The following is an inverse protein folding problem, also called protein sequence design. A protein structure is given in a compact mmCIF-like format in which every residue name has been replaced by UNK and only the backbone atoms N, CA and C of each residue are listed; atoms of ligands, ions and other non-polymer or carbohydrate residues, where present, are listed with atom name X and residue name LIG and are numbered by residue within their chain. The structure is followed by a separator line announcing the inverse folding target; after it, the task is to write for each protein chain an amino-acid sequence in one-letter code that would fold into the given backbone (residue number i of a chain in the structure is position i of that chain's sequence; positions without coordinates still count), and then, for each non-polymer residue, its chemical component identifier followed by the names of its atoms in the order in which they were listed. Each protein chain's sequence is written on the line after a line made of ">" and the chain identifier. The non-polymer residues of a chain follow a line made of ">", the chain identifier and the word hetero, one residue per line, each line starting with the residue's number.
data_IF_803767965649
#
_entry.id   IF_803767965649
#
_cell.length_a   1.000
_cell.length_b   1.000
_cell.length_c   1.000
_cell.angle_alpha   90.00
_cell.angle_beta   90.00
_cell.angle_gamma   90.00
#
_symmetry.space_group_name_H-M   'P 1'
#
loop_
_entity.id
_entity.type
_entity.pdbx_description
1 polymer ?
#
# COMPACT_ATOMS: atom_id res chain seq x y z
N UNK A 1 -28.99 -45.49 -27.98
CA UNK A 1 -28.71 -46.65 -28.68
C UNK A 1 -28.46 -48.03 -28.83
N UNK A 2 -27.78 -48.47 -27.76
CA UNK A 2 -27.41 -49.95 -27.74
C UNK A 2 -28.84 -50.89 -27.21
N UNK A 3 -29.97 -49.67 -27.29
CA UNK A 3 -31.34 -50.67 -26.78
C UNK A 3 -32.71 -50.21 -28.24
N UNK A 4 -31.93 -50.10 -29.40
CA UNK A 4 -32.50 -50.13 -30.72
C UNK A 4 -33.40 -48.85 -30.79
N UNK A 5 -33.70 -48.20 -29.92
CA UNK A 5 -34.92 -47.21 -30.21
C UNK A 5 -34.69 -45.99 -31.35
N UNK A 6 -35.25 -46.03 -32.38
CA UNK A 6 -35.85 -44.95 -33.27
C UNK A 6 -34.56 -43.44 -32.99
N UNK A 7 -34.20 -43.00 -33.81
CA UNK A 7 -33.67 -41.94 -33.76
C UNK A 7 -34.11 -40.37 -33.51
N UNK A 8 -35.45 -40.54 -34.08
CA UNK A 8 -36.57 -39.43 -34.18
C UNK A 8 -36.75 -39.95 -32.54
N UNK A 9 -37.17 -40.80 -31.83
CA UNK A 9 -37.35 -40.72 -30.16
C UNK A 9 -36.41 -40.37 -29.63
N UNK A 10 -35.42 -40.14 -29.56
CA UNK A 10 -34.20 -40.22 -29.03
C UNK A 10 -33.78 -38.62 -29.10
N UNK A 11 -33.90 -38.24 -30.58
CA UNK A 11 -33.88 -36.71 -30.88
C UNK A 11 -35.25 -35.86 -29.69
N UNK A 12 -36.16 -36.19 -29.47
CA UNK A 12 -37.46 -35.50 -29.09
C UNK A 12 -37.26 -35.63 -27.86
N UNK A 13 -36.97 -37.11 -27.10
CA UNK A 13 -36.76 -37.21 -25.64
C UNK A 13 -35.68 -36.11 -25.04
N UNK A 14 -34.64 -35.97 -25.78
CA UNK A 14 -33.55 -35.05 -25.52
C UNK A 14 -33.64 -33.70 -26.10
N UNK A 15 -34.58 -33.25 -26.30
CA UNK A 15 -35.18 -32.10 -27.01
C UNK A 15 -34.12 -31.37 -28.27
N UNK A 16 -33.44 -32.63 -29.59
CA UNK A 16 -32.58 -31.86 -29.82
C UNK A 16 -32.51 -32.51 -31.28
N UNK A 17 -31.99 -31.57 -32.12
CA UNK A 17 -32.38 -32.06 -33.58
C UNK A 17 -31.50 -33.23 -33.81
N UNK A 18 -32.04 -33.81 -34.82
CA UNK A 18 -31.26 -35.33 -35.35
C UNK A 18 -29.89 -35.25 -36.13
N UNK A 19 -29.94 -33.86 -36.23
CA UNK A 19 -28.71 -33.84 -37.39
C UNK A 19 -27.34 -33.58 -35.85
N UNK A 20 -27.86 -33.42 -35.26
CA UNK A 20 -27.08 -33.16 -33.92
C UNK A 20 -26.53 -34.55 -33.14
N UNK A 21 -27.73 -35.20 -33.08
CA UNK A 21 -27.40 -36.68 -32.88
C UNK A 21 -26.69 -37.29 -33.68
N UNK A 22 -26.87 -37.06 -35.09
CA UNK A 22 -25.92 -37.98 -35.98
C UNK A 22 -24.77 -37.68 -35.69
N UNK A 23 -24.27 -36.48 -34.98
CA UNK A 23 -22.67 -35.47 -35.22
C UNK A 23 -22.36 -36.07 -33.66
N UNK A 24 -23.00 -36.04 -32.70
CA UNK A 24 -23.00 -36.86 -31.35
C UNK A 24 -22.59 -38.46 -31.59
N UNK A 25 -23.16 -39.29 -32.64
CA UNK A 25 -22.74 -40.46 -32.75
C UNK A 25 -21.36 -40.56 -33.68
N UNK A 26 -21.50 -39.80 -34.09
CA UNK A 26 -19.96 -39.78 -35.37
C UNK A 26 -18.97 -39.79 -34.47
N UNK A 27 -19.16 -38.65 -33.57
CA UNK A 27 -17.84 -38.29 -32.63
C UNK A 27 -18.31 -39.37 -31.99
N UNK A 28 -18.78 -40.17 -31.08
CA UNK A 28 -18.59 -41.31 -30.08
C UNK A 28 -18.22 -42.63 -31.04
N UNK A 29 -18.56 -42.72 -32.18
CA UNK A 29 -17.70 -43.97 -32.60
C UNK A 29 -16.45 -43.50 -33.08
N UNK A 30 -15.93 -42.19 -33.29
CA UNK A 30 -14.43 -41.90 -33.57
C UNK A 30 -13.67 -42.11 -32.34
N UNK A 31 -14.02 -41.26 -31.07
CA UNK A 31 -13.02 -40.94 -30.36
C UNK A 31 -14.14 -41.45 -28.76
N UNK A 32 -14.99 -42.06 -28.76
CA UNK A 32 -15.43 -42.76 -27.92
C UNK A 32 -16.45 -41.68 -27.02
N UNK A 33 -16.05 -42.04 -25.55
CA UNK A 33 -17.14 -41.14 -24.33
C UNK A 33 -16.03 -39.53 -24.99
N UNK A 34 -14.68 -39.11 -25.24
CA UNK A 34 -14.33 -38.32 -25.27
C UNK A 34 -14.66 -37.43 -26.30
N UNK A 35 -15.09 -38.16 -27.35
CA UNK A 35 -15.33 -37.69 -28.17
C UNK A 35 -16.71 -36.63 -28.46
N UNK A 36 -17.71 -36.99 -27.22
CA UNK A 36 -18.62 -36.18 -26.89
C UNK A 36 -18.43 -34.91 -25.70
N UNK A 37 -17.55 -34.46 -25.57
CA UNK A 37 -16.78 -33.77 -24.69
C UNK A 37 -16.75 -32.77 -25.58
N UNK A 38 -17.43 -31.59 -24.88
CA UNK A 38 -17.25 -30.06 -25.59
C UNK A 38 -15.63 -29.59 -26.50
N UNK A 39 -15.42 -29.70 -27.21
CA UNK A 39 -14.21 -28.78 -27.72
C UNK A 39 -14.00 -27.67 -27.40
N UNK A 40 -13.07 -26.82 -26.80
CA UNK A 40 -13.02 -25.90 -26.74
C UNK A 40 -12.86 -25.34 -28.16
N UNK A 41 -13.58 -24.54 -29.26
CA UNK A 41 -13.80 -24.14 -30.35
C UNK A 41 -12.24 -23.29 -30.34
N UNK A 42 -11.62 -23.18 -31.73
CA UNK A 42 -10.17 -22.65 -32.06
C UNK A 42 -10.59 -21.35 -31.81
N UNK A 43 -11.73 -20.42 -31.76
CA UNK A 43 -11.59 -19.34 -31.40
C UNK A 43 -11.09 -18.37 -32.93
N UNK A 44 -11.41 -17.01 -32.81
CA UNK A 44 -10.28 -15.97 -33.57
C UNK A 44 -8.74 -16.17 -32.63
N UNK A 45 -7.58 -15.92 -33.79
CA UNK A 45 -6.17 -16.13 -33.56
C UNK A 45 -6.04 -14.85 -32.76
N UNK A 46 -5.25 -14.85 -31.35
CA UNK A 46 -4.85 -14.10 -30.39
C UNK A 46 -4.19 -12.79 -31.08
N UNK A 47 -4.74 -11.83 -31.23
CA UNK A 47 -4.12 -10.35 -31.74
C UNK A 47 -2.70 -10.66 -31.41
N UNK A 48 -1.93 -10.82 -30.00
CA UNK A 48 -0.71 -11.05 -29.69
C UNK A 48 -0.10 -11.89 -29.46
N UNK A 49 0.07 -12.75 -30.27
CA UNK A 49 0.36 -14.10 -30.16
C UNK A 49 2.35 -14.17 -30.38
N UNK A 50 2.60 -13.09 -30.71
CA UNK A 50 3.95 -12.86 -30.82
C UNK A 50 4.79 -12.20 -29.62
N UNK A 51 3.60 -11.41 -29.21
CA UNK A 51 3.93 -11.08 -27.66
C UNK A 51 4.41 -11.65 -26.22
N UNK A 52 5.45 -12.33 -26.03
CA UNK A 52 5.27 -13.00 -25.00
C UNK A 52 4.91 -12.38 -23.77
N UNK A 53 4.52 -12.84 -22.61
CA UNK A 53 4.46 -12.51 -21.35
C UNK A 53 5.62 -11.74 -20.35
N UNK A 54 6.53 -12.52 -21.13
CA UNK A 54 7.89 -12.16 -20.83
C UNK A 54 8.34 -10.90 -21.08
N UNK A 55 8.23 -10.62 -22.42
CA UNK A 55 8.71 -9.31 -23.06
C UNK A 55 7.54 -7.94 -22.88
N UNK A 56 6.26 -8.50 -22.35
CA UNK A 56 5.21 -7.19 -21.72
C UNK A 56 5.55 -6.70 -20.41
N UNK A 57 5.89 -7.86 -19.32
CA UNK A 57 6.52 -7.71 -18.33
C UNK A 57 7.82 -6.98 -18.24
N UNK A 58 8.88 -7.62 -19.17
CA UNK A 58 9.69 -6.58 -19.30
C UNK A 58 9.53 -4.92 -19.53
N UNK A 59 8.79 -4.64 -20.35
CA UNK A 59 8.52 -3.61 -21.09
C UNK A 59 7.36 -2.58 -20.11
N UNK A 60 6.78 -2.96 -19.08
CA UNK A 60 6.03 -2.80 -17.74
C UNK A 60 7.60 -2.46 -16.82
N UNK A 61 8.31 -2.99 -16.61
CA UNK A 61 9.35 -2.95 -15.58
C UNK A 61 9.74 -1.49 -15.79
N UNK A 62 10.29 -1.43 -17.38
CA UNK A 62 11.42 -0.04 -17.58
C UNK A 62 10.37 0.82 -17.13
N UNK A 63 10.93 2.38 -16.89
CA UNK A 63 9.85 3.28 -16.43
C UNK A 63 10.02 4.11 -17.97
N UNK A 64 8.57 4.55 -18.59
CA UNK A 64 8.04 4.50 -19.77
C UNK A 64 8.99 5.67 -20.21
N UNK A 65 9.62 6.57 -19.41
CA UNK A 65 10.79 7.47 -20.24
C UNK A 65 11.75 6.87 -21.02
N UNK A 66 11.71 5.85 -21.20
CA UNK A 66 12.74 5.01 -21.98
C UNK A 66 12.07 4.48 -22.84
N UNK A 67 10.45 4.94 -23.38
CA UNK A 67 9.83 4.92 -24.31
C UNK A 67 9.40 6.22 -25.14
N UNK A 68 10.03 7.54 -24.91
CA UNK A 68 10.21 8.65 -25.26
C UNK A 68 8.88 9.23 -24.74
N UNK A 69 8.68 9.14 -23.63
CA UNK A 69 7.30 9.37 -22.57
C UNK A 69 8.06 10.87 -21.32
N UNK A 70 7.57 11.20 -21.30
CA UNK A 70 8.02 12.66 -20.01
C UNK A 70 7.53 12.10 -19.01
N UNK A 71 7.17 11.05 -18.35
CA UNK A 71 7.01 10.71 -17.49
C UNK A 71 7.37 8.80 -17.28
N UNK A 72 7.32 8.10 -15.97
CA UNK A 72 7.95 6.98 -15.58
C UNK A 72 6.63 6.08 -15.68
N UNK A 73 5.24 6.79 -15.70
CA UNK A 73 4.35 6.13 -15.20
C UNK A 73 3.35 5.29 -16.68
N UNK A 74 3.35 4.26 -16.83
CA UNK A 74 2.48 3.11 -17.56
C UNK A 74 0.83 3.17 -17.63
N UNK A 75 0.52 3.69 -18.86
CA UNK A 75 -1.06 3.65 -19.21
C UNK A 75 -1.42 2.74 -20.03
N UNK A 76 -2.32 2.58 -19.90
CA UNK A 76 -2.76 1.13 -20.93
C UNK A 76 -2.97 1.96 -22.58
N UNK A 77 -2.87 3.18 -22.14
CA UNK A 77 -3.00 3.97 -23.68
C UNK A 77 -1.16 3.83 -24.25
N UNK A 78 -0.28 4.25 -23.49
CA UNK A 78 1.42 3.95 -23.75
C UNK A 78 1.36 2.90 -23.99
N UNK A 79 1.01 1.83 -23.30
CA UNK A 79 1.54 0.53 -23.69
C UNK A 79 0.87 -0.28 -24.90
N UNK A 80 -0.74 0.19 -25.03
CA UNK A 80 -1.20 0.30 -26.36
C UNK A 80 0.06 0.66 -27.62
N UNK A 81 0.23 2.28 -27.76
CA UNK A 81 1.14 2.60 -28.76
C UNK A 81 2.28 1.85 -28.98
N UNK A 82 3.11 1.63 -27.48
CA UNK A 82 4.64 0.63 -27.62
C UNK A 82 4.56 -0.35 -28.45
N UNK A 83 3.10 -0.91 -28.07
CA UNK A 83 2.57 -2.35 -28.44
C UNK A 83 2.86 -2.33 -30.20
N UNK A 84 1.93 -1.05 -30.63
CA UNK A 84 1.46 -0.78 -32.00
C UNK A 84 2.78 -0.80 -32.65
N UNK A 85 3.72 0.36 -32.56
CA UNK A 85 5.21 0.75 -33.08
C UNK A 85 5.51 -0.49 -32.85
N UNK A 86 6.14 -1.60 -31.94
CA UNK A 86 6.88 -2.60 -32.16
C UNK A 86 6.58 -3.51 -33.13
N UNK A 87 5.36 -4.03 -32.80
CA UNK A 87 4.86 -5.40 -33.64
C UNK A 87 3.91 -4.71 -35.30
N UNK A 88 3.76 -3.53 -35.39
CA UNK A 88 3.22 -3.12 -36.10
C UNK A 88 1.56 -3.59 -36.87
N UNK A 89 0.98 -3.68 -35.43
CA UNK A 89 -0.37 -4.21 -35.39
C UNK A 89 -0.99 -3.53 -34.96
N UNK A 90 -2.13 -3.23 -35.29
CA UNK A 90 -3.66 -2.21 -34.27
C UNK A 90 -3.64 -2.99 -33.36
N UNK A 91 -3.99 -2.74 -32.40
CA UNK A 91 -4.91 -3.45 -31.21
C UNK A 91 -5.72 -2.68 -29.96
N UNK A 92 -7.01 -3.40 -29.94
CA UNK A 92 -7.44 -2.60 -28.80
C UNK A 92 -6.70 -1.98 -27.17
N UNK A 93 -7.25 -1.34 -26.53
CA UNK A 93 -6.53 -0.79 -25.37
C UNK A 93 -7.34 -2.30 -24.48
N UNK A 94 -8.52 -2.65 -24.53
CA UNK A 94 -8.91 -4.07 -24.13
C UNK A 94 -8.51 -5.23 -24.37
N UNK A 95 -7.28 -5.36 -25.67
CA UNK A 95 -6.86 -6.40 -25.69
C UNK A 95 -5.61 -6.44 -25.33
N UNK A 96 -4.66 -5.23 -24.99
CA UNK A 96 -3.95 -5.07 -23.73
C UNK A 96 -4.65 -4.75 -22.77
N UNK A 97 -5.07 -4.41 -21.91
CA UNK A 97 -5.50 -4.91 -20.81
C UNK A 97 -5.98 -6.09 -20.52
N UNK A 98 -6.48 -7.09 -21.28
CA UNK A 98 -6.53 -8.67 -21.10
C UNK A 98 -4.87 -9.14 -20.68
N UNK A 99 -4.11 -8.84 -21.74
CA UNK A 99 -3.03 -9.56 -22.09
C UNK A 99 -1.81 -9.35 -21.09
N UNK A 100 -1.93 -7.87 -20.26
CA UNK A 100 -1.69 -7.26 -19.15
C UNK A 100 -1.66 -8.28 -17.62
N UNK A 101 -3.28 -8.79 -17.73
CA UNK A 101 -4.00 -9.41 -16.64
C UNK A 101 -3.27 -10.68 -17.22
N UNK A 102 -3.40 -11.55 -17.95
CA UNK A 102 -2.95 -13.00 -18.08
C UNK A 102 -1.35 -12.79 -18.03
N UNK A 103 -0.52 -11.66 -18.42
CA UNK A 103 0.72 -12.24 -17.83
C UNK A 103 1.63 -11.79 -16.71
N UNK A 104 -0.21 -12.19 -15.65
CA UNK A 104 0.06 -10.78 -13.89
C UNK A 104 0.03 -10.10 -13.40
N UNK A 105 0.58 -9.56 -14.58
CA UNK A 105 -0.05 -7.95 -14.00
C UNK A 105 -0.72 -7.04 -13.69
N UNK A 106 -1.00 -6.19 -12.25
CA UNK A 106 -1.92 -5.28 -11.90
C UNK A 106 -1.84 -4.04 -11.90
N UNK A 107 -3.22 -3.39 -12.35
CA UNK A 107 -2.74 -1.92 -12.05
C UNK A 107 -3.40 -1.48 -10.46
N UNK A 108 -2.04 -0.81 -10.26
CA UNK A 108 -1.48 -0.45 -8.81
C UNK A 108 -1.07 0.95 -8.82
N UNK A 109 -1.45 1.21 -7.64
CA UNK A 109 -0.63 3.07 -7.85
C UNK A 109 0.53 2.88 -6.86
N UNK A 110 1.77 3.38 -7.74
CA UNK A 110 3.05 3.61 -7.36
C UNK A 110 3.47 3.97 -6.22
N UNK A 111 4.01 3.68 -5.22
CA UNK A 111 4.85 4.13 -3.94
C UNK A 111 5.85 5.04 -4.76
N UNK A 112 5.68 6.55 -3.29
CA UNK A 112 7.01 7.56 -4.24
C UNK A 112 8.34 7.06 -3.61
N UNK A 113 9.68 7.27 -4.38
CA UNK A 113 10.52 7.44 -4.01
C UNK A 113 11.53 8.70 -4.16
N UNK A 114 11.89 8.75 -3.20
CA UNK A 114 12.67 10.31 -3.53
C UNK A 114 13.80 10.50 -3.42
N UNK A 115 14.26 11.37 -5.07
CA UNK A 115 15.38 11.23 -5.63
C UNK A 115 16.79 11.06 -4.69
N UNK A 116 16.51 11.90 -3.74
CA UNK A 116 17.37 11.71 -2.64
C UNK A 116 17.78 11.25 -1.85
N UNK A 117 16.88 9.97 -2.05
CA UNK A 117 16.96 8.50 -1.20
C UNK A 117 18.86 8.18 -1.62
N UNK A 118 19.73 8.00 -0.64
CA UNK A 118 21.09 7.56 -0.27
C UNK A 118 20.95 6.18 -0.08
N UNK A 119 21.13 5.14 -0.72
CA UNK A 119 21.02 3.64 -0.42
C UNK A 119 22.63 3.20 0.09
N UNK A 120 23.41 3.99 -0.58
CA UNK A 120 24.55 3.81 0.14
C UNK A 120 24.65 4.11 2.13
N UNK A 121 24.03 5.12 2.33
CA UNK A 121 23.40 5.53 3.35
C UNK A 121 22.74 4.49 4.16
N UNK A 122 21.23 4.21 3.63
CA UNK A 122 20.47 2.94 3.89
C UNK A 122 21.52 1.50 4.59
N UNK A 123 22.15 1.11 3.25
CA UNK A 123 23.22 0.36 4.03
C UNK A 123 24.02 0.27 4.77
N UNK A 124 24.80 1.67 5.20
CA UNK A 124 25.51 1.86 6.35
C UNK A 124 24.48 1.55 7.91
N UNK A 125 23.33 2.63 7.66
CA UNK A 125 22.63 2.44 8.79
C UNK A 125 21.86 1.19 9.16
N UNK A 126 22.04 0.00 8.05
CA UNK A 126 21.47 -1.13 8.17
C UNK A 126 23.16 -2.13 9.18
N UNK A 127 23.61 -1.79 8.71
CA UNK A 127 25.18 -2.42 9.28
C UNK A 127 25.67 -1.73 10.36
N UNK A 128 25.23 -0.31 10.52
CA UNK A 128 26.32 0.19 12.07
C UNK A 128 25.14 0.64 12.84
N UNK A 129 23.64 1.05 12.87
CA UNK A 129 23.17 1.56 13.68
C UNK A 129 22.09 0.48 14.51
N UNK A 130 21.53 -0.28 13.35
CA UNK A 130 20.15 -1.16 13.61
C UNK A 130 21.23 -2.39 14.98
N UNK A 131 22.76 -3.08 14.83
CA UNK A 131 23.16 -3.68 15.70
C UNK A 131 23.51 -2.66 17.21
N UNK A 132 23.41 -1.44 16.56
CA UNK A 132 23.62 -0.75 18.20
C UNK A 132 22.10 -0.86 19.14
N UNK A 133 21.38 -0.19 18.04
CA UNK A 133 19.70 -0.35 18.83
C UNK A 133 19.59 -1.35 19.06
N UNK A 134 20.31 -2.40 18.60
CA UNK A 134 19.69 -3.40 19.36
C UNK A 134 20.73 -4.19 20.49
N UNK A 135 21.64 -4.12 20.07
CA UNK A 135 22.31 -3.64 21.80
C UNK A 135 21.94 -2.68 22.79
N UNK A 136 21.66 -1.68 22.73
CA UNK A 136 20.97 -0.67 24.00
C UNK A 136 19.65 -1.20 23.84
N UNK A 137 18.56 -1.67 23.29
CA UNK A 137 17.60 -2.46 23.80
C UNK A 137 17.79 -3.61 24.35
N UNK A 138 18.45 -4.40 24.36
CA UNK A 138 18.74 -5.44 25.09
C UNK A 138 19.49 -5.42 26.66
N UNK A 139 20.80 -4.59 26.28
CA UNK A 139 21.30 -4.13 27.43
C UNK A 139 20.42 -3.72 28.43
N UNK A 140 19.54 -2.33 28.26
CA UNK A 140 18.93 -1.44 29.23
C UNK A 140 17.45 -2.05 29.35
N UNK A 141 17.11 -3.07 28.79
CA UNK A 141 15.57 -3.67 28.67
C UNK A 141 14.80 -2.74 28.40
N UNK A 142 15.79 -1.74 26.96
CA UNK A 142 14.55 -1.07 26.60
C UNK A 142 13.71 -0.77 26.12
N UNK A 143 12.65 -0.11 25.80
CA UNK A 143 11.39 0.07 25.47
C UNK A 143 11.63 0.52 23.64
N UNK A 144 11.51 -0.05 22.92
CA UNK A 144 11.68 0.15 21.18
C UNK A 144 10.66 1.19 20.49
N UNK A 145 10.82 2.50 20.23
CA UNK A 145 9.35 3.52 19.80
C UNK A 145 10.32 3.83 18.49
N UNK A 146 9.28 3.84 17.52
CA UNK A 146 9.81 4.91 16.32
C UNK A 146 8.66 6.17 16.25
N UNK A 147 9.32 6.85 16.17
CA UNK A 147 9.11 8.40 16.22
C UNK A 147 8.72 8.94 15.20
N UNK A 148 7.52 9.75 14.56
CA UNK A 148 6.97 10.50 13.38
C UNK A 148 5.94 11.90 14.30
N UNK A 149 5.97 12.29 13.07
CA UNK A 149 4.90 14.02 13.09
C UNK A 149 3.84 13.91 12.01
N UNK A 150 2.59 14.07 12.21
CA UNK A 150 2.12 14.76 11.12
C UNK A 150 1.13 15.87 11.60
N UNK A 151 0.77 16.14 10.39
CA UNK A 151 0.09 17.53 10.60
C UNK A 151 -1.46 16.68 9.99
N UNK A 152 -2.35 16.68 10.23
CA UNK A 152 -4.18 16.02 10.02
C UNK A 152 -4.91 17.94 9.46
N UNK A 153 -5.27 17.41 7.95
CA UNK A 153 -5.26 18.64 7.51
C UNK A 153 -7.00 18.94 7.86
N UNK A 154 -7.43 20.05 8.00
CA UNK A 154 -8.91 20.31 8.77
C UNK A 154 -9.93 19.85 6.43
N UNK A 155 -8.77 20.09 5.72
CA UNK A 155 -9.92 19.33 4.61
C UNK A 155 -9.59 17.97 4.21
N UNK A 156 -10.40 17.37 4.45
CA UNK A 156 -10.82 15.71 4.53
C UNK A 156 -10.09 14.74 3.34
N UNK A 157 -9.51 13.65 3.75
CA UNK A 157 -9.54 13.07 2.35
C UNK A 157 -10.59 12.18 2.08
N UNK A 158 -10.90 12.31 0.54
CA UNK A 158 -11.76 11.67 -0.07
C UNK A 158 -11.35 10.53 -0.78
N UNK A 159 -11.59 9.44 -0.40
CA UNK A 159 -11.87 8.01 -1.05
C UNK A 159 -12.81 7.63 -1.70
N UNK A 160 -13.02 6.77 -2.68
CA UNK A 160 -13.95 5.95 -3.32
C UNK A 160 -15.14 5.70 -2.48
N UNK A 161 -16.01 5.78 -3.33
CA UNK A 161 -17.83 5.27 -2.59
C UNK A 161 -18.77 4.54 -3.85
N UNK A 162 -19.22 4.42 -3.76
CA UNK A 162 -20.39 3.68 -4.82
C UNK A 162 -21.20 4.81 -4.86
N UNK A 163 -21.63 4.64 -6.09
CA UNK A 163 -22.96 5.85 -6.51
C UNK A 163 -23.73 5.23 -7.72
N UNK A 164 -24.26 5.89 -8.42
CA UNK A 164 -25.29 5.23 -9.51
C UNK A 164 -24.09 5.96 -10.99
N UNK A 165 -24.35 5.08 -11.54
CA UNK A 165 -23.49 5.06 -13.06
C UNK A 165 -23.70 6.52 -13.87
N UNK A 166 -22.97 6.77 -14.02
CA UNK A 166 -23.01 8.24 -14.76
C UNK A 166 -23.22 9.81 -13.74
N UNK A 167 -23.19 9.19 -12.51
CA UNK A 167 -23.54 10.23 -11.33
C UNK A 167 -22.27 10.01 -10.34
N UNK A 168 -21.79 10.81 -10.23
CA UNK A 168 -20.61 11.12 -9.33
C UNK A 168 -21.24 11.77 -8.14
N UNK A 169 -20.72 10.69 -7.18
CA UNK A 169 -20.79 11.18 -5.69
C UNK A 169 -20.58 12.23 -5.00
N UNK A 170 -21.50 13.35 -4.66
CA UNK A 170 -21.13 14.55 -4.18
C UNK A 170 -20.74 14.23 -2.81
N UNK A 171 -19.43 14.38 -1.92
CA UNK A 171 -19.52 14.87 -0.48
C UNK A 171 -18.85 16.08 0.14
N UNK A 172 -20.02 17.03 1.31
CA UNK A 172 -19.47 18.25 1.34
C UNK A 172 -18.33 18.03 2.19
N UNK A 173 -17.57 18.85 1.81
CA UNK A 173 -16.06 19.01 2.73
C UNK A 173 -15.86 20.53 3.14
N UNK A 174 -15.36 20.95 4.17
CA UNK A 174 -15.13 22.00 4.38
C UNK A 174 -14.01 22.76 3.31
N UNK A 175 -14.09 24.14 3.26
CA UNK A 175 -13.20 24.71 2.69
C UNK A 175 -11.80 25.45 3.01
N UNK A 176 -11.99 25.17 4.25
CA UNK A 176 -11.41 26.31 5.36
C UNK A 176 -9.84 25.52 5.20
N UNK A 177 -8.73 26.11 5.02
CA UNK A 177 -7.80 25.74 4.98
C UNK A 177 -7.03 25.86 6.72
N UNK A 178 -6.25 24.87 7.06
CA UNK A 178 -5.58 24.55 8.42
C UNK A 178 -5.57 23.20 9.03
N UNK A 179 -5.16 22.84 9.90
CA UNK A 179 -5.39 21.47 10.51
C UNK A 179 -4.80 21.12 12.11
N UNK A 180 -4.12 20.54 12.31
CA UNK A 180 -3.71 19.69 13.67
C UNK A 180 -2.38 19.30 13.62
N UNK A 181 -1.58 19.67 14.23
CA UNK A 181 -0.39 19.20 14.41
C UNK A 181 -0.05 17.92 14.97
N UNK A 182 0.89 16.70 15.14
CA UNK A 182 0.14 15.48 15.31
C UNK A 182 1.72 15.45 15.75
N UNK A 183 2.00 14.69 17.32
CA UNK A 183 3.07 13.66 17.21
C UNK A 183 2.80 11.88 17.68
N UNK A 184 3.32 11.14 17.03
CA UNK A 184 3.01 9.86 17.56
C UNK A 184 4.48 8.95 17.64
N UNK A 185 4.58 7.86 18.71
CA UNK A 185 5.77 7.41 18.45
C UNK A 185 5.45 5.17 18.83
N UNK A 186 5.37 4.73 17.93
CA UNK A 186 4.99 3.42 17.69
C UNK A 186 6.08 2.67 17.92
N UNK A 187 5.72 1.47 19.23
CA UNK A 187 6.79 0.01 19.23
C UNK A 187 5.89 -1.12 18.83
N UNK A 188 6.82 -2.12 18.59
CA UNK A 188 6.78 -3.47 17.66
C UNK A 188 5.26 -3.98 18.93
N UNK A 189 5.44 -3.68 20.31
CA UNK A 189 4.40 -4.76 21.00
C UNK A 189 3.01 -3.89 21.09
N UNK A 190 2.82 -3.03 20.01
CA UNK A 190 1.97 -2.57 19.38
C UNK A 190 1.00 -1.50 20.43
N UNK A 191 2.10 -0.89 21.20
CA UNK A 191 1.85 0.68 22.14
C UNK A 191 2.06 1.66 21.12
N UNK A 192 0.98 2.78 20.78
CA UNK A 192 1.10 4.20 20.17
C UNK A 192 0.93 5.22 21.81
N UNK A 193 1.81 6.26 21.84
CA UNK A 193 1.75 6.91 22.21
C UNK A 193 1.85 7.76 21.27
N UNK A 194 0.72 9.56 21.74
CA UNK A 194 0.66 10.23 21.13
C UNK A 194 0.41 11.69 21.42
N UNK A 195 0.38 12.47 21.10
CA UNK A 195 0.25 14.04 21.50
C UNK A 195 -0.18 14.62 20.25
N UNK A 196 -1.04 15.87 20.40
CA UNK A 196 -2.03 16.72 19.89
C UNK A 196 -1.29 18.51 20.17
N UNK A 197 -1.04 19.02 18.93
CA UNK A 197 -0.68 20.33 19.21
C UNK A 197 -0.78 21.32 18.91
N UNK A 198 -1.51 22.82 19.01
CA UNK A 198 -2.28 23.56 18.22
C UNK A 198 -1.61 24.59 17.60
N UNK A 199 0.21 24.31 17.80
CA UNK A 199 0.61 24.97 16.72
C UNK A 199 1.96 24.14 15.94
N UNK A 200 2.72 24.34 15.23
CA UNK A 200 3.59 24.18 14.80
C UNK A 200 4.91 23.35 15.65
N UNK A 201 5.50 21.87 15.62
CA UNK A 201 6.11 21.95 16.17
C UNK A 201 7.45 21.81 16.16
N UNK A 202 7.94 22.53 17.03
CA UNK A 202 9.22 23.03 16.67
C UNK A 202 10.22 22.21 18.33
N UNK A 203 11.50 22.45 18.43
CA UNK A 203 12.16 21.48 19.27
C UNK A 203 11.84 21.38 20.69
N UNK A 204 11.15 22.49 21.43
CA UNK A 204 10.24 22.51 22.99
C UNK A 204 8.91 21.53 22.48
N UNK A 205 7.83 21.60 21.89
CA UNK A 205 7.38 19.91 21.65
C UNK A 205 7.66 18.98 21.58
N UNK A 206 8.99 18.89 20.76
CA UNK A 206 9.39 17.20 20.69
C UNK A 206 10.21 17.25 21.95
N UNK A 207 11.08 18.14 22.78
CA UNK A 207 11.36 17.54 24.11
C UNK A 207 10.48 17.41 25.01
N UNK A 208 8.91 18.32 25.09
CA UNK A 208 8.09 17.87 26.00
C UNK A 208 7.19 16.76 25.74
N UNK A 209 7.40 15.64 24.31
CA UNK A 209 6.96 14.80 24.07
C UNK A 209 7.89 14.04 24.11
N UNK A 210 9.07 13.44 24.33
CA UNK A 210 9.99 12.61 24.82
C UNK A 210 10.01 12.75 26.37
N UNK A 211 9.79 14.09 27.11
CA UNK A 211 9.79 13.90 28.67
C UNK A 211 8.77 13.03 28.89
N UNK A 212 7.18 13.40 28.88
CA UNK A 212 6.37 13.08 28.54
C UNK A 212 6.04 10.89 28.57
N UNK A 213 6.80 10.49 27.16
CA UNK A 213 7.56 9.30 26.80
C UNK A 213 8.27 8.73 28.14
N UNK A 214 9.05 9.40 28.75
CA UNK A 214 9.76 9.38 30.11
C UNK A 214 8.92 9.02 31.34
N UNK A 215 7.76 9.68 31.33
CA UNK A 215 7.15 10.10 32.46
C UNK A 215 5.96 8.81 32.26
N UNK A 216 5.58 8.72 31.18
CA UNK A 216 4.47 7.64 31.07
C UNK A 216 5.44 6.07 31.60
N UNK A 217 6.76 6.23 30.68
CA UNK A 217 7.09 4.71 31.53
C UNK A 217 8.33 4.51 32.55
N UNK A 218 7.54 4.88 33.62
CA UNK A 218 8.67 5.28 34.81
C UNK A 218 9.47 4.13 35.25
N UNK A 219 10.99 4.38 35.06
CA UNK A 219 11.86 3.55 35.57
C UNK A 219 12.49 2.54 34.61
N UNK A 220 11.69 2.87 33.46
CA UNK A 220 12.25 2.14 32.01
C UNK A 220 13.15 2.78 31.18
N UNK A 221 13.97 2.17 30.49
CA UNK A 221 14.98 3.40 29.20
C UNK A 221 13.97 2.97 28.50
N UNK A 222 14.61 4.11 27.22
CA UNK A 222 13.51 4.24 26.13
C UNK A 222 14.45 4.57 24.91
N UNK A 223 14.40 3.66 24.16
CA UNK A 223 15.32 3.54 22.40
C UNK A 223 14.02 4.29 21.59
N UNK A 224 14.32 5.48 21.11
CA UNK A 224 13.47 6.57 20.13
C UNK A 224 14.07 6.54 19.01
N UNK A 225 13.47 5.78 18.00
CA UNK A 225 14.05 5.74 16.81
C UNK A 225 13.50 7.17 16.12
N UNK A 226 14.27 8.63 15.57
CA UNK A 226 13.03 9.47 14.77
C UNK A 226 13.70 9.86 13.68
N UNK A 227 13.05 10.82 12.57
CA UNK A 227 14.06 11.25 11.65
C UNK A 227 15.04 12.37 12.24
N UNK A 228 15.88 12.83 10.99
CA UNK A 228 17.03 13.62 11.14
C UNK A 228 16.25 15.71 10.94
N UNK A 229 14.80 15.46 10.98
CA UNK A 229 14.28 16.69 10.95
C UNK A 229 15.06 18.30 12.04
N UNK A 230 15.30 19.26 11.65
CA UNK A 230 15.82 20.56 12.71
C UNK A 230 15.52 20.26 13.77
N UNK A 231 14.18 20.18 14.22
CA UNK A 231 13.63 20.03 15.56
C UNK A 231 14.00 18.70 16.26
N UNK A 232 14.79 17.65 16.07
CA UNK A 232 14.90 16.61 16.38
C UNK A 232 16.56 16.82 16.39
N UNK A 233 17.29 17.45 16.11
CA UNK A 233 18.90 17.32 15.71
C UNK A 233 18.92 18.73 15.88
N UNK A 234 18.41 19.76 16.71
CA UNK A 234 18.67 21.15 17.78
C UNK A 234 19.57 20.89 18.80
N UNK A 235 20.28 21.78 19.25
CA UNK A 235 21.28 21.81 20.15
C UNK A 235 20.27 21.52 21.17
N UNK A 236 18.96 22.74 21.71
CA UNK A 236 18.19 22.31 22.45
C UNK A 236 18.04 20.55 22.84
N UNK A 237 17.50 20.27 21.71
CA UNK A 237 16.95 18.43 21.91
C UNK A 237 17.76 17.58 21.92
N UNK A 238 19.22 18.06 21.66
CA UNK A 238 20.30 17.05 22.08
C UNK A 238 21.07 17.26 23.59
N UNK A 239 21.13 19.05 24.12
CA UNK A 239 20.89 18.90 25.52
C UNK A 239 20.09 18.58 25.98
N UNK A 240 18.88 18.12 25.75
CA UNK A 240 17.47 17.77 26.73
C UNK A 240 18.39 15.99 26.65
N UNK A 241 18.53 15.14 25.58
CA UNK A 241 18.86 14.20 25.65
C UNK A 241 20.08 13.77 26.40
N UNK A 242 20.94 14.51 26.11
CA UNK A 242 22.28 14.57 26.76
C UNK A 242 21.98 14.41 28.59
N UNK A 243 21.09 15.19 29.16
CA UNK A 243 20.74 14.97 30.14
C UNK A 243 19.70 13.81 30.84
N UNK A 244 19.16 12.89 29.57
CA UNK A 244 18.45 11.87 30.07
C UNK A 244 19.07 10.50 30.13
N UNK A 245 19.22 10.21 30.85
CA UNK A 245 20.41 8.71 30.75
C UNK A 245 19.44 7.42 30.69
N UNK A 246 17.84 7.18 30.91
CA UNK A 246 16.91 6.33 30.32
C UNK A 246 16.35 6.71 29.04
N UNK A 247 17.13 7.50 28.33
CA UNK A 247 16.32 8.13 26.61
C UNK A 247 17.79 7.59 25.91
N UNK A 248 17.72 7.01 25.22
CA UNK A 248 18.71 6.35 23.85
C UNK A 248 18.04 6.65 22.92
N UNK A 249 18.67 7.95 22.03
CA UNK A 249 18.02 8.49 20.67
C UNK A 249 19.06 7.94 18.91
N UNK A 250 18.32 7.59 18.20
CA UNK A 250 18.86 7.07 16.92
C UNK A 250 18.05 7.95 15.95
N UNK A 251 18.89 7.97 14.69
CA UNK A 251 18.26 8.79 13.93
C UNK A 251 18.32 7.71 12.31
N UNK A 252 17.06 7.79 11.93
CA UNK A 252 16.95 7.37 10.17
C UNK A 252 17.84 7.78 9.14
N UNK A 253 18.31 7.16 8.42
CA UNK A 253 18.69 8.01 7.22
C UNK A 253 18.00 8.74 6.70
N UNK A 254 18.60 10.13 6.16
CA UNK A 254 17.51 11.18 5.44
C UNK A 254 16.77 10.39 4.46
N UNK A 255 15.64 11.03 4.38
CA UNK A 255 15.16 10.60 2.91
C UNK A 255 14.24 9.36 3.22
N UNK A 256 14.25 9.06 4.49
CA UNK A 256 13.32 7.16 4.22
C UNK A 256 12.57 6.98 5.15
N UNK A 257 11.50 7.93 5.01
CA UNK A 257 9.75 7.69 5.55
C UNK A 257 9.05 6.27 5.42
N UNK A 258 9.91 5.46 4.09
CA UNK A 258 9.41 4.41 4.09
C UNK A 258 10.10 3.27 5.21
N UNK A 259 10.92 3.89 6.09
CA UNK A 259 11.75 3.46 7.11
C UNK A 259 11.12 3.44 8.29
N UNK A 260 10.23 4.42 8.48
CA UNK A 260 10.10 5.02 9.57
C UNK A 260 8.20 4.26 9.89
N UNK A 261 8.23 2.91 10.67
CA UNK A 261 6.83 2.01 10.88
C UNK A 261 5.46 3.25 11.77
N UNK A 262 6.11 4.22 12.29
CA UNK A 262 5.09 5.60 13.04
C UNK A 262 4.61 5.87 11.44
N UNK A 263 4.96 5.89 10.34
CA UNK A 263 4.36 6.87 9.30
C UNK A 263 3.10 5.97 8.90
N UNK A 264 3.03 4.77 9.03
CA UNK A 264 1.71 3.93 8.72
C UNK A 264 1.12 4.09 9.79
N UNK A 265 0.92 4.35 10.61
CA UNK A 265 -0.10 5.31 11.97
C UNK A 265 -0.76 6.45 11.46
N UNK A 266 -0.25 7.01 10.78
CA UNK A 266 -0.67 8.47 10.29
C UNK A 266 -1.04 7.85 8.56
N UNK A 267 -0.73 7.48 8.23
CA UNK A 267 -1.52 6.76 7.00
C UNK A 267 -2.88 6.13 7.68
N UNK A 268 -2.95 5.00 8.01
CA UNK A 268 -3.66 4.82 8.57
C UNK A 268 -5.03 5.56 9.57
N UNK A 269 -4.48 6.83 10.11
CA UNK A 269 -5.56 7.42 10.63
C UNK A 269 -5.96 8.53 9.50
N UNK A 270 -4.80 8.98 8.38
CA UNK A 270 -5.31 9.76 8.10
C UNK A 270 -6.61 9.32 6.67
N UNK A 271 -6.26 8.01 6.14
CA UNK A 271 -6.80 7.00 4.65
C UNK A 271 -7.86 6.16 5.31
N UNK A 272 -7.92 6.00 6.55
CA UNK A 272 -8.98 5.20 7.10
C UNK A 272 -10.16 5.78 8.05
N UNK A 273 -9.16 5.94 9.23
CA UNK A 273 -10.12 6.79 10.29
C UNK A 273 -10.68 7.95 10.27
N UNK A 274 -10.02 8.78 9.58
CA UNK A 274 -10.41 10.32 9.17
C UNK A 274 -10.94 10.65 7.68
N UNK A 275 -11.26 9.43 7.07
CA UNK A 275 -11.74 10.10 5.69
C UNK A 275 -12.97 10.32 5.83
N UNK A 276 -13.18 11.01 4.66
CA UNK A 276 -14.11 12.16 4.24
C UNK A 276 -15.13 12.59 5.60
N UNK A 277 -13.81 13.03 6.84
CA UNK A 277 -14.27 13.71 8.07
C UNK A 277 -14.94 15.00 7.74
N UNK A 278 -16.40 15.24 8.49
CA UNK A 278 -16.79 16.35 8.65
C UNK A 278 -16.77 17.28 9.63
N UNK A 279 -15.41 17.44 10.39
CA UNK A 279 -14.87 18.50 11.25
C UNK A 279 -15.03 19.87 10.25
N UNK A 280 -15.54 20.81 10.91
CA UNK A 280 -15.32 22.04 10.52
C UNK A 280 -14.83 23.47 11.05
N UNK A 281 -14.16 22.78 12.12
CA UNK A 281 -13.21 24.18 12.92
C UNK A 281 -12.25 23.00 13.40
N UNK A 282 -10.73 23.59 13.73
CA UNK A 282 -9.66 23.19 14.16
C UNK A 282 -9.84 22.29 15.21
N UNK A 283 -10.90 22.83 16.28
CA UNK A 283 -11.15 22.39 17.81
C UNK A 283 -12.15 21.05 17.30
N UNK A 284 -12.79 21.07 16.37
CA UNK A 284 -13.40 19.27 16.37
C UNK A 284 -12.98 19.11 15.15
N UNK A 285 -11.82 19.29 14.59
CA UNK A 285 -10.48 18.45 13.85
C UNK A 285 -9.97 17.62 15.27
N UNK A 286 -9.63 18.68 16.38
CA UNK A 286 -8.31 18.01 17.18
C UNK A 286 -9.12 17.10 18.44
N UNK A 287 -10.87 17.33 18.63
CA UNK A 287 -11.11 16.46 19.21
C UNK A 287 -11.61 14.94 18.37
N UNK A 288 -11.85 15.45 17.09
CA UNK A 288 -11.87 13.88 16.29
C UNK A 288 -10.56 13.07 16.17
N UNK A 289 -9.40 13.56 15.64
CA UNK A 289 -8.13 13.06 15.85
C UNK A 289 -8.03 12.68 17.10
N UNK A 290 -8.11 13.25 18.01
CA UNK A 290 -7.87 12.41 19.29
C UNK A 290 -8.45 11.08 19.77
N UNK A 291 -9.82 11.65 19.56
CA UNK A 291 -10.76 10.16 19.61
C UNK A 291 -10.33 9.05 18.76
N UNK A 292 -10.39 9.24 17.37
CA UNK A 292 -9.34 8.30 16.73
C UNK A 292 -8.38 7.89 17.25
N UNK A 293 -6.94 8.45 17.64
CA UNK A 293 -5.96 7.50 17.85
C UNK A 293 -6.04 7.18 19.03
N UNK A 294 -6.88 7.58 20.51
CA UNK A 294 -7.49 7.08 21.67
C UNK A 294 -8.15 5.55 20.52
N UNK A 295 -8.89 5.16 20.10
CA UNK A 295 -9.49 3.82 19.45
C UNK A 295 -8.39 3.30 19.20
N UNK A 296 -7.35 3.52 18.22
CA UNK A 296 -6.05 3.14 17.55
C UNK A 296 -5.61 2.34 18.48
N UNK A 297 -4.84 3.33 19.75
CA UNK A 297 -4.01 2.85 21.00
C UNK A 297 -4.80 1.88 21.72
N UNK A 298 -5.76 1.58 22.05
CA UNK A 298 -6.33 0.36 22.53
C UNK A 298 -6.60 -0.95 21.25
N UNK A 299 -6.06 -0.47 20.26
CA UNK A 299 -6.25 -1.91 19.65
C UNK A 299 -4.66 -2.52 19.21
N UNK A 300 -4.04 -3.46 20.22
CA UNK A 300 -2.42 -3.70 19.98
C UNK A 300 -2.39 -4.48 18.65
N UNK A 301 -3.16 -5.34 18.36
CA UNK A 301 -3.19 -5.81 17.10
C UNK A 301 -3.29 -5.59 15.53
N UNK A 302 -3.67 -4.18 16.01
CA UNK A 302 -3.85 -3.05 14.73
C UNK A 302 -2.55 -2.45 14.78
N UNK A 303 -2.24 -1.62 15.73
CA UNK A 303 -0.58 -1.32 15.80
C UNK A 303 0.46 -2.29 15.24
N UNK A 304 0.30 -3.41 15.75
CA UNK A 304 1.65 -4.57 15.56
C UNK A 304 1.58 -4.42 14.28
N UNK A 305 0.66 -4.70 13.44
CA UNK A 305 -0.20 -5.27 12.13
C UNK A 305 0.93 -3.94 11.10
N UNK A 306 0.52 -2.71 11.41
CA UNK A 306 0.86 -1.67 11.43
C UNK A 306 3.04 -1.60 11.08
N UNK A 307 3.20 -1.85 12.36
CA UNK A 307 4.61 -1.61 12.57
C UNK A 307 5.37 -2.69 11.61
N UNK A 308 4.65 -4.11 11.67
CA UNK A 308 5.30 -4.99 10.68
C UNK A 308 5.41 -4.74 9.62
N UNK A 309 4.55 -3.60 8.62
CA UNK A 309 4.10 -3.31 7.30
C UNK A 309 5.52 -2.59 7.08
N UNK A 310 6.20 -2.18 7.43
CA UNK A 310 7.75 -1.55 7.03
C UNK A 310 8.62 -2.74 7.16
N UNK A 311 9.16 -2.24 6.02
CA UNK A 311 10.71 -3.37 5.98
C UNK A 311 11.41 -3.05 6.99
N UNK A 312 11.66 -2.40 7.95
CA UNK A 312 12.55 -2.28 8.66
C UNK A 312 12.67 -2.91 10.02
N UNK A 313 11.28 -3.19 10.28
CA UNK A 313 10.54 -3.89 10.98
C UNK A 313 10.93 -5.51 11.47
N UNK A 314 11.52 -5.59 10.31
CA UNK A 314 11.74 -7.21 10.43
C UNK A 314 13.54 -7.47 11.27
N UNK A 315 13.78 -6.19 11.24
CA UNK A 315 15.22 -6.25 12.03
C UNK A 315 14.87 -6.07 13.74
N UNK A 316 13.89 -5.98 13.95
CA UNK A 316 13.49 -5.51 15.75
C UNK A 316 12.05 -6.53 16.09
N UNK A 317 11.77 -7.10 15.44
CA UNK A 317 10.75 -8.27 15.94
C UNK A 317 11.50 -9.61 16.88
#
# INVERSE_FOLDING_TARGET
>A
MKRGLPVGQVADTFNVDRTTLFRWLRRFRTNGKDGLQRQIGSGRPRLLEDLEEKDLRWIVMCPASEFDYETDLWTVGRLQQVIEDVLEVEVSKDTVWRRLRDAGLTYQKPERQYFQVDEKARQKWLRTEVPQIRTAVREFRAILYFQDESNVSLTAFLGKTWGICGQTPRVSVTGTRGGVSAMSALSGQGRLLFRLFDNRICSAEVIYFLDQMLQFHKGRHLVVVMDQAPPHTSQMTRAYIEGQPRLHLFYLPKYSPDWNPDEKVWNHLKHHELKAHKAKTKEELKALTNAKLRGMSKNPSLLRGLFFRCCVADFFG
#
